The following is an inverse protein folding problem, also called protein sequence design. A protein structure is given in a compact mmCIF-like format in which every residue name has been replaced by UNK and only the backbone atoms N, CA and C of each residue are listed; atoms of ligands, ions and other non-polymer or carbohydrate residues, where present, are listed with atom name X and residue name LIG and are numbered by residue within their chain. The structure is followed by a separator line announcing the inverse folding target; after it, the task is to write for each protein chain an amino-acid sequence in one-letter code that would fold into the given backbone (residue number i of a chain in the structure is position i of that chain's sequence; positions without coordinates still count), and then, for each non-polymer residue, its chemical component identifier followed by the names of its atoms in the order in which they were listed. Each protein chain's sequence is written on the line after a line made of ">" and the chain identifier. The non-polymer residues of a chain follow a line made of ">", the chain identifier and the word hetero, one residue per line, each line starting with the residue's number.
data_IF_112256827315
#
_entry.id   IF_112256827315
#
_cell.length_a   1.000
_cell.length_b   1.000
_cell.length_c   1.000
_cell.angle_alpha   90.00
_cell.angle_beta   90.00
_cell.angle_gamma   90.00
#
_symmetry.space_group_name_H-M   'P 1'
#
loop_
_entity.id
_entity.type
_entity.pdbx_description
1 polymer ?
#
# COMPACT_ATOMS: atom_id res chain seq x y z
N UNK A 1 16.16 -8.07 -1.13
CA UNK A 1 14.78 -7.89 -0.73
C UNK A 1 14.81 -7.40 0.32
N UNK A 2 13.59 -6.31 0.55
CA UNK A 2 13.54 -5.58 1.84
C UNK A 2 12.11 -6.04 2.10
N UNK A 3 12.37 -6.36 3.67
CA UNK A 3 10.71 -6.48 4.31
C UNK A 3 10.41 -5.39 5.31
N UNK A 4 9.22 -5.19 5.86
CA UNK A 4 9.01 -3.65 6.74
C UNK A 4 8.73 -4.69 8.12
N UNK A 5 8.88 -4.02 9.20
CA UNK A 5 8.18 -4.26 10.60
C UNK A 5 7.91 -2.88 11.11
N UNK A 6 6.15 -3.44 11.71
CA UNK A 6 5.58 -2.52 12.20
C UNK A 6 5.68 -1.36 12.80
N UNK A 7 6.78 -1.48 13.70
CA UNK A 7 7.65 -0.39 14.48
C UNK A 7 8.40 0.60 13.49
N UNK A 8 8.38 0.79 12.06
CA UNK A 8 8.78 1.68 11.31
C UNK A 8 10.43 1.29 10.70
N UNK A 9 10.84 -0.11 11.00
CA UNK A 9 12.15 -0.68 10.12
C UNK A 9 11.72 -1.14 9.23
N UNK A 10 12.63 -0.64 8.39
CA UNK A 10 12.81 -1.44 6.75
C UNK A 10 14.02 -2.26 6.99
N UNK A 11 13.76 -3.54 6.88
CA UNK A 11 14.75 -4.27 7.10
C UNK A 11 15.18 -4.85 5.51
N UNK A 12 16.69 -5.16 5.03
CA UNK A 12 17.41 -5.75 4.00
C UNK A 12 18.04 -6.86 4.51
N UNK A 13 17.18 -7.49 3.59
CA UNK A 13 17.93 -9.24 3.45
C UNK A 13 18.52 -9.49 2.16
N UNK A 14 19.56 -9.95 1.92
CA UNK A 14 20.59 -10.32 1.22
C UNK A 14 20.10 -11.86 0.33
N UNK A 15 20.23 -12.27 -0.73
CA UNK A 15 20.35 -13.24 -1.06
C UNK A 15 20.88 -14.55 -0.25
N UNK A 16 20.68 -15.39 -0.23
CA UNK A 16 21.29 -16.51 0.44
C UNK A 16 21.45 -16.85 2.39
N UNK A 17 20.38 -15.95 2.50
CA UNK A 17 20.22 -16.43 4.25
C UNK A 17 21.04 -15.55 5.00
N UNK A 18 21.07 -14.33 4.03
CA UNK A 18 21.88 -13.48 5.54
C UNK A 18 21.30 -13.23 6.56
N UNK A 19 22.03 -12.78 7.77
CA UNK A 19 21.48 -12.00 9.13
C UNK A 19 20.33 -10.47 7.93
N UNK A 20 19.52 -10.64 8.64
CA UNK A 20 18.46 -9.15 8.21
C UNK A 20 19.20 -7.85 9.07
N UNK A 21 19.84 -6.73 8.33
CA UNK A 21 20.29 -5.63 8.59
C UNK A 21 19.12 -4.27 8.62
N UNK A 22 19.25 -3.88 9.69
CA UNK A 22 17.86 -2.53 9.40
C UNK A 22 18.44 -1.42 8.07
N UNK A 23 18.25 -1.42 7.14
CA UNK A 23 18.05 -0.47 6.10
C UNK A 23 17.98 0.90 6.32
N UNK A 24 16.68 0.98 6.80
CA UNK A 24 16.17 2.69 7.41
C UNK A 24 15.34 2.39 8.79
N UNK A 25 15.72 2.91 9.70
CA UNK A 25 14.57 3.54 10.81
C UNK A 25 14.05 4.95 11.36
N UNK A 26 14.08 5.53 10.14
CA UNK A 26 13.68 6.80 10.18
C UNK A 26 12.47 7.11 10.66
N UNK A 27 12.19 8.08 11.36
CA UNK A 27 11.14 8.34 12.31
C UNK A 27 9.76 8.64 11.60
N UNK A 28 9.97 9.19 10.46
CA UNK A 28 8.61 9.21 9.26
C UNK A 28 8.37 7.99 8.86
N UNK A 29 8.45 6.36 9.38
CA UNK A 29 8.44 5.01 9.04
C UNK A 29 7.30 5.09 10.26
N UNK A 30 7.80 5.30 11.30
CA UNK A 30 7.06 4.78 12.89
C UNK A 30 5.21 5.18 12.31
N UNK A 31 4.94 4.81 14.02
CA UNK A 31 3.20 5.37 13.81
C UNK A 31 2.94 6.41 14.78
N UNK A 32 3.71 6.71 15.06
CA UNK A 32 3.21 7.80 16.12
C UNK A 32 3.26 7.56 17.61
N UNK A 33 3.16 6.30 17.86
CA UNK A 33 2.85 5.99 18.77
C UNK A 33 0.97 5.99 18.98
N UNK A 34 0.66 5.70 18.19
CA UNK A 34 -0.92 5.68 17.63
C UNK A 34 -1.48 4.79 17.83
N UNK A 35 -2.84 4.61 18.38
CA UNK A 35 -3.66 3.81 19.32
C UNK A 35 -4.24 2.33 18.86
N UNK A 36 -4.09 2.42 17.16
CA UNK A 36 -4.23 1.07 16.38
C UNK A 36 -3.51 0.18 16.88
N UNK A 37 -4.21 -0.98 17.14
CA UNK A 37 -4.05 -2.57 17.08
C UNK A 37 -4.18 -3.48 16.42
N UNK A 38 -3.09 -3.85 15.41
CA UNK A 38 -1.65 -3.52 15.47
C UNK A 38 -1.75 -2.06 15.30
N UNK A 39 -0.41 -1.10 15.78
CA UNK A 39 0.33 -0.47 15.23
C UNK A 39 0.74 -0.24 13.87
N UNK A 40 -0.07 0.08 12.79
CA UNK A 40 0.57 0.08 11.40
C UNK A 40 1.54 1.77 11.20
N UNK A 41 2.43 1.52 11.18
CA UNK A 41 3.64 2.69 10.50
C UNK A 41 4.00 2.17 8.84
N UNK A 42 4.48 2.06 9.12
CA UNK A 42 5.44 1.54 7.51
C UNK A 42 4.62 0.32 6.88
N UNK A 43 4.52 0.27 5.70
CA UNK A 43 3.28 -0.83 5.24
C UNK A 43 3.52 -1.13 3.81
N UNK A 44 3.17 -1.00 2.66
CA UNK A 44 3.64 -1.48 1.61
C UNK A 44 4.91 -0.45 0.89
N UNK A 45 6.00 -1.25 0.28
CA UNK A 45 7.04 -0.69 -0.26
C UNK A 45 7.34 -0.87 -1.70
N UNK A 46 7.68 -0.14 -2.42
CA UNK A 46 8.12 0.05 -3.74
C UNK A 46 8.67 0.21 -4.83
N UNK A 47 10.02 -0.03 -5.06
CA UNK A 47 10.86 0.55 -5.73
C UNK A 47 10.20 1.75 -6.92
N UNK A 48 10.99 2.63 -7.71
CA UNK A 48 10.79 3.35 -8.97
C UNK A 48 11.56 2.45 -9.98
N UNK A 49 11.22 2.70 -11.04
CA UNK A 49 11.81 1.34 -11.95
C UNK A 49 13.38 1.47 -11.88
N UNK A 50 13.81 2.30 -11.98
CA UNK A 50 15.11 2.74 -11.69
C UNK A 50 15.89 2.48 -10.47
N UNK A 51 15.15 1.92 -9.24
CA UNK A 51 15.66 1.13 -7.99
C UNK A 51 16.72 2.96 -7.10
N UNK A 52 16.07 3.89 -7.72
CA UNK A 52 16.71 4.87 -6.68
C UNK A 52 15.78 5.68 -6.12
N UNK A 53 14.89 5.22 -5.86
CA UNK A 53 14.28 5.52 -4.60
C UNK A 53 13.43 4.24 -4.06
N UNK A 54 13.18 4.45 -2.90
CA UNK A 54 12.01 3.33 -2.21
C UNK A 54 10.48 4.21 -1.72
N UNK A 55 9.55 4.17 -2.21
CA UNK A 55 8.68 4.36 -1.63
C UNK A 55 7.78 3.63 -0.64
N UNK A 56 7.33 4.36 0.58
CA UNK A 56 6.95 3.66 1.66
C UNK A 56 5.21 3.97 2.12
N UNK A 57 4.10 3.59 2.01
CA UNK A 57 3.31 3.60 2.48
C UNK A 57 3.15 3.42 4.02
N UNK A 58 2.97 4.79 4.76
CA UNK A 58 2.46 5.14 6.02
C UNK A 58 0.99 5.12 6.10
N UNK A 59 0.79 4.02 6.80
CA UNK A 59 -0.58 3.79 7.29
C UNK A 59 -1.24 4.99 8.43
N UNK A 60 -0.54 5.20 9.43
CA UNK A 60 -1.10 5.99 10.43
C UNK A 60 -1.12 7.18 10.60
N UNK A 61 0.24 7.79 9.23
CA UNK A 61 0.03 8.97 8.87
C UNK A 61 -0.84 9.42 8.09
N UNK A 62 -0.97 8.87 7.54
CA UNK A 62 -1.68 8.46 5.60
C UNK A 62 -0.95 9.32 4.35
N UNK A 63 0.22 8.81 4.42
CA UNK A 63 1.52 9.14 3.50
C UNK A 63 1.87 8.28 2.72
N UNK A 64 2.32 8.46 1.77
CA UNK A 64 3.74 7.97 0.94
C UNK A 64 4.50 8.57 1.50
N UNK A 65 5.75 8.33 2.18
CA UNK A 65 7.16 8.31 2.27
C UNK A 65 8.26 7.94 1.32
N UNK A 66 9.49 9.09 0.66
CA UNK A 66 10.09 8.18 -0.29
C UNK A 66 11.66 8.49 0.72
N UNK A 67 12.31 7.25 0.19
CA UNK A 67 13.50 7.19 0.60
C UNK A 67 14.51 7.03 -0.53
N UNK A 68 15.47 7.94 -0.83
CA UNK A 68 16.47 7.72 -1.82
C UNK A 68 17.91 6.21 -1.27
N UNK A 69 17.96 5.65 -2.50
CA UNK A 69 18.94 4.92 -2.57
C UNK A 69 20.10 5.13 -2.83
N UNK A 70 21.33 5.69 -1.84
CA UNK A 70 22.79 5.78 -2.10
C UNK A 70 23.16 5.05 -3.00
N UNK A 71 24.71 5.82 -3.68
CA UNK A 71 25.03 4.58 -4.68
C UNK A 71 25.61 3.38 -4.01
N UNK A 72 25.89 3.44 -3.06
CA UNK A 72 26.62 2.43 -1.62
C UNK A 72 25.26 0.93 -1.47
N UNK A 73 24.20 1.25 -1.73
CA UNK A 73 22.66 0.77 -1.54
C UNK A 73 22.22 0.97 0.09
N UNK A 74 23.16 1.90 0.23
CA UNK A 74 22.44 2.54 1.62
C UNK A 74 21.49 3.79 2.11
N UNK A 75 20.48 3.79 2.64
CA UNK A 75 18.88 4.93 3.01
C UNK A 75 19.98 5.97 3.09
N UNK A 76 19.24 6.98 1.97
CA UNK A 76 19.04 8.39 2.13
C UNK A 76 18.03 8.48 3.23
N UNK A 77 18.17 10.06 3.48
CA UNK A 77 17.44 11.01 4.42
C UNK A 77 15.69 10.75 4.00
N UNK A 78 14.55 10.35 4.37
CA UNK A 78 13.53 9.79 4.25
C UNK A 78 13.34 11.43 4.27
N UNK A 79 11.79 11.19 3.61
CA UNK A 79 11.14 12.84 2.69
C UNK A 79 9.41 12.13 3.04
N UNK A 80 8.33 13.12 3.07
CA UNK A 80 7.13 13.36 2.87
C UNK A 80 7.05 13.52 1.60
N UNK A 81 6.66 12.33 0.18
CA UNK A 81 6.18 12.80 -1.12
C UNK A 81 4.46 13.12 -1.21
N UNK A 82 3.71 12.66 -0.90
CA UNK A 82 2.79 12.85 -0.34
C UNK A 82 1.87 12.74 0.98
N UNK A 83 0.88 13.39 0.79
CA UNK A 83 -0.04 13.42 2.00
C UNK A 83 -1.55 13.09 1.79
N UNK A 84 -2.12 12.36 3.00
CA UNK A 84 -3.79 12.35 2.38
C UNK A 84 -4.53 11.64 1.72
N UNK A 85 -3.55 10.42 1.59
CA UNK A 85 -4.24 9.37 1.27
C UNK A 85 -4.51 8.56 2.39
N UNK A 86 -6.07 8.12 2.66
CA UNK A 86 -6.79 7.54 3.86
C UNK A 86 -5.79 6.03 3.90
N UNK A 87 -4.98 6.30 5.35
CA UNK A 87 -4.33 4.49 5.65
C UNK A 87 -4.22 3.82 4.26
N UNK A 88 -2.88 4.15 3.57
CA UNK A 88 -2.35 3.76 2.08
C UNK A 88 -1.84 2.46 2.91
N UNK A 89 -2.15 0.85 2.14
CA UNK A 89 -1.33 0.26 2.60
C UNK A 89 -0.62 -0.86 1.30
N UNK A 90 -0.64 -1.45 0.84
CA UNK A 90 -0.39 -2.36 -0.54
C UNK A 90 0.23 -0.82 -2.10
N UNK A 91 1.38 -0.87 -2.34
CA UNK A 91 1.52 0.19 -3.38
C UNK A 91 2.39 -1.09 -4.41
N UNK A 92 1.82 -0.53 -5.35
CA UNK A 92 3.20 -1.00 -6.81
C UNK A 92 2.91 0.21 -7.68
N UNK A 93 4.29 0.27 -8.64
CA UNK A 93 4.80 1.10 -9.48
C UNK A 93 4.34 0.46 -10.51
N UNK A 94 4.22 1.56 -11.68
CA UNK A 94 3.88 1.07 -13.21
C UNK A 94 4.95 1.47 -14.09
N UNK A 95 5.44 1.64 -15.27
CA UNK A 95 6.28 1.98 -16.14
C UNK A 95 6.21 3.44 -16.41
N UNK A 96 5.81 4.35 -15.92
CA UNK A 96 5.91 5.39 -16.22
C UNK A 96 6.26 6.01 -14.30
N UNK A 97 6.46 5.29 -13.73
CA UNK A 97 6.70 5.92 -12.02
C UNK A 97 5.52 6.03 -11.61
N UNK A 98 3.98 5.70 -11.94
CA UNK A 98 3.14 6.32 -11.31
C UNK A 98 2.67 5.39 -9.87
N UNK A 99 2.46 5.83 -8.49
CA UNK A 99 2.74 4.83 -7.64
C UNK A 99 0.90 4.75 -7.33
N UNK A 100 0.62 3.35 -7.84
CA UNK A 100 -0.78 2.69 -7.50
C UNK A 100 -1.06 2.52 -5.89
N UNK A 101 -1.68 2.98 -5.14
CA UNK A 101 -2.34 2.97 -3.57
C UNK A 101 -3.63 2.69 -3.40
N UNK A 102 -3.79 1.28 -2.66
CA UNK A 102 -4.80 0.85 -1.93
C UNK A 102 -4.80 1.70 -0.53
N UNK A 103 -5.85 3.04 -0.90
CA UNK A 103 -6.69 3.48 0.10
C UNK A 103 -7.45 3.05 0.53
N UNK A 104 -7.28 2.51 2.17
CA UNK A 104 -7.46 1.02 2.70
C UNK A 104 -8.98 1.32 3.14
N UNK A 105 -8.90 2.55 3.82
CA UNK A 105 -10.18 2.88 4.55
C UNK A 105 -11.07 4.08 3.35
N UNK A 106 -10.82 3.93 2.43
CA UNK A 106 -11.72 4.52 1.81
C UNK A 106 -12.40 3.79 0.41
N UNK A 107 -11.92 2.57 0.65
CA UNK A 107 -12.35 1.32 -0.26
C UNK A 107 -12.16 2.16 -2.01
N UNK A 108 -10.85 2.05 -2.33
CA UNK A 108 -10.33 2.73 -3.41
C UNK A 108 -9.05 2.14 -3.73
N UNK A 109 -8.46 2.64 -4.82
CA UNK A 109 -6.93 2.65 -5.24
C UNK A 109 -6.99 4.30 -6.29
N UNK A 110 -5.76 4.93 -5.28
CA UNK A 110 -5.54 6.08 -5.95
C UNK A 110 -4.08 5.82 -6.76
N UNK A 111 -4.25 6.44 -7.63
CA UNK A 111 -3.00 6.90 -8.40
C UNK A 111 -2.11 8.20 -8.68
N UNK A 112 -0.91 8.11 -8.02
CA UNK A 112 -0.59 9.13 -8.14
C UNK A 112 0.88 9.25 -9.37
N UNK A 113 1.54 10.06 -9.97
CA UNK A 113 2.03 10.62 -10.26
C UNK A 113 3.76 11.20 -10.12
N UNK A 114 4.74 10.50 -10.16
CA UNK A 114 6.14 10.82 -10.30
C UNK A 114 6.10 12.28 -9.53
N UNK A 115 5.51 13.24 -9.69
CA UNK A 115 5.43 14.75 -9.22
C UNK A 115 4.33 14.49 -8.12
N UNK A 116 3.71 13.54 -7.67
CA UNK A 116 3.14 13.86 -6.14
C UNK A 116 1.39 14.28 -6.45
N UNK A 117 0.97 14.25 -7.73
CA UNK A 117 -0.72 14.60 -8.18
C UNK A 117 -1.01 13.57 -8.11
N UNK A 118 -2.30 12.93 -8.14
CA UNK A 118 -3.44 12.32 -8.17
C UNK A 118 -4.09 12.75 -9.21
N UNK A 119 -3.56 11.36 -10.12
CA UNK A 119 -3.94 11.61 -11.66
C UNK A 119 -5.17 10.46 -11.91
N UNK A 120 -5.41 9.40 -10.57
CA UNK A 120 -6.76 8.51 -10.72
C UNK A 120 -7.21 8.37 -9.58
N UNK A 121 -8.81 7.76 -9.38
CA UNK A 121 -9.13 7.13 -8.30
C UNK A 121 -9.85 6.14 -8.89
N UNK A 122 -10.13 4.88 -8.85
CA UNK A 122 -10.21 3.86 -9.01
C UNK A 122 -11.18 2.63 -8.02
N UNK A 123 -12.15 2.12 -8.22
CA UNK A 123 -13.31 1.24 -7.09
C UNK A 123 -14.02 1.92 -6.62
N UNK A 124 -14.85 0.94 -6.11
CA UNK A 124 -15.70 1.70 -5.14
C UNK A 124 -16.00 0.56 -4.33
N UNK A 125 -16.71 0.99 -2.90
CA UNK A 125 -17.76 -0.68 -2.36
C UNK A 125 -19.23 -0.55 -3.20
N UNK A 126 -19.70 -1.32 -3.65
CA UNK A 126 -20.95 -1.91 -4.21
C UNK A 126 -21.40 -2.82 -3.24
N UNK A 127 -21.49 -2.60 -2.00
CA UNK A 127 -22.14 -3.37 -1.08
C UNK A 127 -21.97 -5.16 -0.69
N UNK A 128 -22.68 -5.85 -0.62
CA UNK A 128 -22.70 -6.92 0.35
C UNK A 128 -23.72 -7.70 -0.40
N UNK A 129 -23.69 -8.74 -1.90
CA UNK A 129 -24.16 -10.11 -2.42
C UNK A 129 -23.77 -11.52 -1.96
N UNK A 130 -25.02 -11.79 -0.81
CA UNK A 130 -24.57 -13.30 -0.59
C UNK A 130 -23.81 -13.58 0.56
N UNK A 131 -23.43 -12.52 1.31
CA UNK A 131 -22.14 -12.58 1.82
C UNK A 131 -20.99 -11.92 1.23
N UNK A 132 -21.05 -11.79 -0.02
CA UNK A 132 -19.60 -11.39 -0.58
C UNK A 132 -19.65 -10.00 -0.86
N UNK A 133 -18.87 -9.33 -0.61
CA UNK A 133 -18.08 -8.14 -0.90
C UNK A 133 -18.42 -7.82 -2.35
N UNK A 134 -18.90 -6.60 -3.03
CA UNK A 134 -19.09 -6.60 -4.45
C UNK A 134 -17.78 -5.00 -4.36
N UNK A 135 -17.42 -5.13 -5.40
CA UNK A 135 -16.01 -4.17 -5.83
C UNK A 135 -14.77 -4.41 -4.44
N UNK A 136 -14.61 -2.67 -4.43
CA UNK A 136 -13.79 -3.16 -3.11
C UNK A 136 -14.05 -2.69 -1.55
N UNK A 137 -13.31 -4.03 -0.87
CA UNK A 137 -13.88 -3.55 0.55
C UNK A 137 -12.43 -3.75 1.49
N UNK A 138 -12.33 -2.73 1.67
CA UNK A 138 -10.68 -2.64 2.56
C UNK A 138 -9.67 -3.27 1.68
N UNK A 139 -8.99 -2.61 0.51
CA UNK A 139 -7.97 -3.03 -0.33
C UNK A 139 -6.95 -2.42 0.08
N UNK A 140 -5.91 -4.31 0.51
CA UNK A 140 -5.10 -4.15 0.92
C UNK A 140 -3.78 -4.44 0.23
N UNK A 141 -4.01 -4.86 -0.66
CA UNK A 141 -2.62 -4.99 -1.63
C UNK A 141 -3.39 -5.32 -3.08
N UNK A 142 -2.24 -4.90 -3.53
CA UNK A 142 -2.11 -5.18 -5.79
C UNK A 142 -1.40 -5.67 -6.12
N UNK A 143 -1.76 -6.12 -7.55
CA UNK A 143 -1.02 -6.94 -8.60
C UNK A 143 -1.40 -6.62 -9.94
N UNK A 144 -0.21 -6.08 -10.95
CA UNK A 144 -0.22 -5.98 -12.18
C UNK A 144 -0.21 -7.41 -13.05
N UNK A 145 -1.27 -7.73 -14.07
CA UNK A 145 -1.12 -8.82 -14.92
C UNK A 145 0.27 -8.77 -15.84
N UNK A 146 0.61 -9.71 -16.03
CA UNK A 146 1.80 -9.55 -17.36
C UNK A 146 1.93 -8.96 -18.14
N UNK A 147 0.66 -9.07 -19.01
CA UNK A 147 0.18 -7.88 -20.18
C UNK A 147 -0.50 -6.98 -19.77
N UNK A 148 -0.33 -6.34 -18.44
CA UNK A 148 -1.02 -5.22 -17.89
C UNK A 148 -2.17 -4.28 -18.28
N UNK A 149 -2.93 -5.54 -18.62
CA UNK A 149 -4.44 -5.37 -18.95
C UNK A 149 -5.12 -5.45 -17.71
N UNK A 150 -4.86 -5.86 -16.91
CA UNK A 150 -5.84 -6.47 -15.57
C UNK A 150 -4.62 -5.40 -13.97
N UNK A 151 -5.64 -4.96 -13.12
CA UNK A 151 -5.54 -4.85 -11.77
C UNK A 151 -6.19 -6.02 -10.73
N UNK A 152 -5.52 -6.77 -10.09
CA UNK A 152 -5.79 -7.44 -8.96
C UNK A 152 -5.63 -6.69 -8.12
N UNK A 153 -6.77 -7.17 -7.15
CA UNK A 153 -6.88 -6.55 -5.48
C UNK A 153 -7.03 -6.89 -4.36
N UNK A 154 -6.26 -7.62 -3.44
CA UNK A 154 -7.07 -8.08 -2.52
C UNK A 154 -7.43 -7.20 -1.31
N UNK A 155 -8.96 -7.57 -1.12
CA UNK A 155 -9.60 -7.27 0.31
C UNK A 155 -9.79 -7.26 1.44
N UNK A 156 -9.16 -6.95 1.86
CA UNK A 156 -8.62 -7.62 3.30
C UNK A 156 -10.35 -7.75 4.72
N UNK A 157 -11.40 -7.12 3.79
CA UNK A 157 -12.85 -6.92 4.47
C UNK A 157 -12.89 -7.24 5.84
N UNK A 158 -11.43 -6.36 6.93
CA UNK A 158 -11.55 -6.23 7.89
C UNK A 158 -12.44 -5.71 8.97
N UNK A 159 -13.13 -7.08 9.91
CA UNK A 159 -13.93 -6.40 11.08
C UNK A 159 -12.86 -5.32 11.83
N UNK A 160 -13.76 -3.88 11.50
CA UNK A 160 -12.83 -2.85 11.76
C UNK A 160 -12.84 -2.80 13.51
N UNK A 161 -13.73 -2.53 14.38
CA UNK A 161 -13.75 -3.01 15.96
C UNK A 161 -12.82 -3.15 16.42
N UNK A 162 -12.31 -4.65 15.57
CA UNK A 162 -10.87 -5.31 15.77
C UNK A 162 -9.44 -3.79 15.52
N UNK A 163 -9.61 -3.35 14.70
CA UNK A 163 -8.54 -2.64 14.04
C UNK A 163 -8.41 -1.34 14.82
N UNK A 164 -9.54 -1.00 15.57
CA UNK A 164 -9.45 0.59 15.89
C UNK A 164 -10.21 1.26 14.90
N UNK A 165 -10.73 0.92 13.63
CA UNK A 165 -10.88 1.93 12.51
C UNK A 165 -11.98 2.57 13.22
N UNK A 166 -11.88 4.10 12.61
CA UNK A 166 -13.27 4.74 12.76
C UNK A 166 -14.17 5.18 11.68
N UNK A 167 -14.40 4.09 10.96
CA UNK A 167 -15.22 4.35 9.97
C UNK A 167 -16.22 3.85 9.99
N UNK A 168 -17.65 4.27 10.64
CA UNK A 168 -18.75 3.55 11.08
C UNK A 168 -19.27 2.55 9.94
N UNK A 169 -19.15 3.52 8.55
CA UNK A 169 -19.69 2.62 7.32
C UNK A 169 -18.97 1.17 6.81
N UNK A 170 -17.77 0.93 6.98
CA UNK A 170 -16.85 -0.33 6.99
C UNK A 170 -16.98 -0.79 8.40
N UNK A 171 -17.23 -0.40 9.67
CA UNK A 171 -17.90 -1.46 10.73
C UNK A 171 -18.96 -1.81 10.39
N UNK A 172 -20.12 -1.27 10.07
CA UNK A 172 -21.19 -1.99 9.52
C UNK A 172 -21.24 -2.96 8.42
N UNK A 173 -20.32 -2.33 7.21
CA UNK A 173 -20.46 -3.78 6.53
C UNK A 173 -19.68 -4.78 6.73
N UNK A 174 -18.94 -4.87 7.30
CA UNK A 174 -17.43 -6.24 7.79
C UNK A 174 -18.49 -7.35 8.26
N UNK A 175 -19.31 -6.76 9.14
CA UNK A 175 -19.95 -7.71 10.13
C UNK A 175 -21.21 -8.46 8.68
N UNK A 176 -21.36 -8.04 7.91
CA UNK A 176 -22.42 -8.87 6.91
C UNK A 176 -21.87 -9.96 5.77
N UNK A 177 -20.29 -9.59 5.70
CA UNK A 177 -19.50 -10.53 5.12
C UNK A 177 -19.49 -11.88 5.80
N UNK A 178 -19.82 -12.83 5.26
CA UNK A 178 -19.78 -14.06 5.55
C UNK A 178 -18.72 -15.15 4.25
N UNK A 179 -18.43 -14.48 3.56
CA UNK A 179 -17.45 -15.49 2.19
C UNK A 179 -16.12 -15.43 2.54
N UNK A 180 -15.79 -14.36 3.74
CA UNK A 180 -14.14 -14.58 3.52
C UNK A 180 -13.52 -12.96 3.20
N UNK A 181 -12.22 -12.94 2.74
CA UNK A 181 -11.24 -12.48 1.91
C UNK A 181 -12.26 -12.85 0.42
N UNK A 182 -11.62 -11.47 -0.43
CA UNK A 182 -12.38 -11.36 -1.60
C UNK A 182 -10.70 -11.15 -2.41
N UNK A 183 -10.50 -11.39 -4.04
CA UNK A 183 -9.62 -10.49 -4.48
C UNK A 183 -10.57 -9.87 -5.99
N UNK A 184 -10.47 -8.62 -5.87
CA UNK A 184 -11.39 -8.21 -7.05
C UNK A 184 -10.33 -7.98 -8.48
N UNK A 185 -11.01 -7.83 -9.76
CA UNK A 185 -10.19 -7.88 -10.82
C UNK A 185 -11.19 -6.91 -11.85
N UNK A 186 -9.92 -6.00 -12.00
CA UNK A 186 -10.56 -4.81 -12.50
C UNK A 186 -9.77 -4.60 -14.81
N UNK A 187 -10.80 -4.34 -15.11
CA UNK A 187 -9.70 -4.13 -16.59
C UNK A 187 -9.30 -2.25 -16.13
N UNK A 188 -7.80 -2.74 -16.53
CA UNK A 188 -6.89 -1.39 -16.69
C UNK A 188 -5.69 -1.46 -17.67
N UNK A 189 -5.41 -0.09 -18.33
CA UNK A 189 -4.69 0.06 -18.88
C UNK A 189 -3.18 0.80 -18.37
N UNK A 190 -2.24 -0.64 -17.78
CA UNK A 190 -1.55 -0.30 -17.10
C UNK A 190 0.00 0.01 -17.95
N UNK A 191 0.63 0.98 -17.62
CA UNK A 191 1.80 1.96 -18.19
C UNK A 191 2.78 0.41 -18.28
N UNK A 192 3.72 0.15 -19.34
CA UNK A 192 4.75 -0.90 -19.08
C UNK A 192 6.01 -0.51 -18.90
N UNK A 193 6.78 -1.31 -18.32
CA UNK A 193 8.50 -0.78 -17.92
C UNK A 193 8.95 -1.10 -19.12
N UNK A 194 9.43 0.23 -19.71
CA UNK A 194 10.93 0.36 -20.89
C UNK A 194 11.34 -0.66 -21.46
N UNK A 195 11.36 -1.52 -22.17
CA UNK A 195 12.40 -2.59 -22.09
C UNK A 195 11.80 -3.92 -21.94
N UNK A 196 10.56 -4.04 -21.63
CA UNK A 196 10.20 -5.67 -20.61
C UNK A 196 8.72 -5.68 -22.08
#
# INVERSE_FOLDING_TARGET
>A
MYRIHFNGVIWKIRSHGSTPEAWSSDPLLGNGGGTLTPPFGANGVEFNNEGTILFVANTAFHQIIQIPVNHDGTAGTASIFITGINAPDGIMIDGNDNIWVCANQEDEIVVVDSTGKVIAKLGDFNGIQNGIAQGFLFPASLAFSNDRSTLYVSNLTLFLPFAGARSAIDSAWTKEVSGGYTVSKLPAQIPSIPGN
#
